data_IF_401395502677
#
_entry.id   IF_401395502677
#
_cell.length_a   1.000
_cell.length_b   1.000
_cell.length_c   1.000
_cell.angle_alpha   90.00
_cell.angle_beta   90.00
_cell.angle_gamma   90.00
#
_symmetry.space_group_name_H-M   'P 1'
#
loop_
_entity.id
_entity.type
_entity.pdbx_description
1 polymer ?
#
# COMPACT_ATOMS: atom_id res chain seq x y z
N UNK A 1 18.01 27.20 -24.95
CA UNK A 1 17.00 26.37 -24.67
C UNK A 1 17.06 26.28 -23.24
N UNK A 2 16.11 27.27 -22.33
CA UNK A 2 16.08 27.33 -21.32
C UNK A 2 15.76 25.64 -20.67
N UNK A 3 16.13 25.19 -19.55
CA UNK A 3 15.95 24.31 -18.72
C UNK A 3 14.53 24.76 -17.70
N UNK A 4 13.14 23.59 -18.34
CA UNK A 4 12.33 24.00 -17.97
C UNK A 4 11.91 23.89 -16.17
N UNK A 5 11.04 24.90 -15.50
CA UNK A 5 10.81 25.22 -14.65
C UNK A 5 9.81 23.42 -13.87
N UNK A 6 10.93 23.30 -12.70
CA UNK A 6 9.66 22.03 -12.22
C UNK A 6 8.79 22.92 -11.11
N UNK A 7 7.43 22.32 -11.08
CA UNK A 7 6.73 22.94 -10.27
C UNK A 7 5.43 21.63 -9.27
N UNK A 8 5.35 21.97 -8.15
CA UNK A 8 4.34 20.70 -8.10
C UNK A 8 3.35 21.17 -7.56
N UNK A 9 2.24 20.88 -7.50
CA UNK A 9 0.75 20.82 -7.60
C UNK A 9 0.07 19.81 -6.95
N UNK A 10 -0.84 20.01 -6.62
CA UNK A 10 -2.18 18.90 -5.82
C UNK A 10 -3.38 19.27 -6.08
N UNK A 11 -4.26 17.93 -6.22
CA UNK A 11 -5.47 18.20 -7.32
C UNK A 11 -6.56 17.59 -6.05
N UNK A 12 -7.23 18.28 -5.80
CA UNK A 12 -8.46 17.83 -4.89
C UNK A 12 -9.93 17.39 -5.42
N UNK A 13 -10.63 16.80 -5.41
CA UNK A 13 -12.46 16.94 -5.83
C UNK A 13 -13.00 17.32 -5.03
N UNK A 14 -13.90 18.47 -5.49
CA UNK A 14 -14.63 19.07 -4.38
C UNK A 14 -16.24 18.75 -5.50
N UNK A 15 -17.33 18.62 -4.86
CA UNK A 15 -18.75 18.05 -5.83
C UNK A 15 -17.93 18.03 -7.25
N UNK A 16 -18.43 19.00 -8.29
CA UNK A 16 -18.47 18.32 -9.60
C UNK A 16 -17.03 18.95 -10.46
N UNK A 17 -16.06 19.59 -9.55
CA UNK A 17 -14.42 20.18 -10.21
C UNK A 17 -13.42 19.42 -9.31
N UNK A 18 -12.81 19.77 -10.13
CA UNK A 18 -10.77 19.66 -9.63
C UNK A 18 -10.69 20.63 -9.15
N UNK A 19 -10.17 20.94 -7.52
CA UNK A 19 -9.66 22.17 -7.79
C UNK A 19 -7.80 21.57 -7.50
N UNK A 20 -7.35 22.64 -8.53
CA UNK A 20 -5.95 22.20 -9.06
C UNK A 20 -5.19 23.36 -7.80
N UNK A 21 -4.23 23.02 -7.14
CA UNK A 21 -2.74 24.22 -6.30
C UNK A 21 -2.07 23.83 -6.65
N UNK A 22 -1.19 25.35 -6.92
CA UNK A 22 0.32 25.06 -7.39
C UNK A 22 0.35 26.31 -6.34
N UNK A 23 0.85 25.66 -4.62
CA UNK A 23 1.29 26.19 -3.71
C UNK A 23 2.93 27.12 -3.98
N UNK A 24 3.41 26.71 -4.80
CA UNK A 24 4.54 28.16 -4.69
C UNK A 24 4.43 29.30 -5.27
N UNK A 25 3.34 29.34 -6.33
CA UNK A 25 2.74 29.98 -7.43
C UNK A 25 1.53 30.99 -6.44
N UNK A 26 1.57 30.37 -5.13
CA UNK A 26 -0.11 31.11 -4.89
C UNK A 26 -1.42 30.49 -5.66
N UNK A 27 -1.55 29.97 -6.73
CA UNK A 27 -2.79 29.84 -7.40
C UNK A 27 -3.45 28.54 -7.85
N UNK A 28 -4.58 28.97 -8.44
CA UNK A 28 -5.17 27.86 -8.29
C UNK A 28 -5.73 27.50 -9.79
N UNK A 29 -5.73 26.33 -10.34
CA UNK A 29 -6.98 26.32 -11.35
C UNK A 29 -8.23 25.21 -10.95
N UNK A 30 -8.82 24.98 -12.23
CA UNK A 30 -10.13 23.82 -12.00
C UNK A 30 -10.28 23.61 -13.35
N UNK A 31 -10.34 21.93 -13.07
CA UNK A 31 -10.99 21.27 -14.24
C UNK A 31 -11.96 20.58 -13.69
N UNK A 32 -12.60 19.58 -15.07
CA UNK A 32 -14.26 18.83 -14.75
C UNK A 32 -13.88 17.48 -14.27
N UNK A 33 -12.62 17.16 -15.55
CA UNK A 33 -12.57 15.55 -16.06
C UNK A 33 -10.57 15.55 -15.20
N UNK A 34 -10.45 13.94 -14.44
CA UNK A 34 -9.24 14.12 -14.34
C UNK A 34 -8.33 14.21 -15.60
N UNK A 35 -8.96 13.63 -15.99
CA UNK A 35 -7.73 13.58 -17.69
C UNK A 35 -7.17 15.23 -18.38
N UNK A 36 -8.04 16.42 -17.65
CA UNK A 36 -7.63 17.58 -17.91
C UNK A 36 -6.52 18.47 -16.79
N UNK A 37 -6.75 17.62 -16.23
CA UNK A 37 -5.80 18.24 -14.53
C UNK A 37 -4.13 18.42 -14.57
N UNK A 38 -3.49 17.97 -15.34
CA UNK A 38 -2.42 18.38 -15.67
C UNK A 38 -2.85 19.38 -16.73
N UNK A 39 -3.18 19.59 -18.04
CA UNK A 39 -3.37 20.33 -18.93
C UNK A 39 -3.40 21.54 -18.20
N UNK A 40 -4.54 21.86 -16.81
CA UNK A 40 -5.33 23.31 -16.62
C UNK A 40 -3.63 23.62 -16.09
N UNK A 41 -2.98 22.50 -14.70
CA UNK A 41 -1.79 22.71 -14.42
C UNK A 41 -1.02 23.36 -14.82
N UNK A 42 -0.45 23.12 -16.13
CA UNK A 42 0.78 23.56 -17.04
C UNK A 42 0.44 25.18 -17.37
N UNK A 43 -1.49 25.46 -17.55
CA UNK A 43 -1.38 26.36 -18.22
C UNK A 43 -1.50 27.78 -17.45
N UNK A 44 -2.24 27.26 -16.20
CA UNK A 44 -1.87 28.16 -15.03
C UNK A 44 -0.76 28.57 -14.71
N UNK A 45 -0.03 27.36 -14.42
CA UNK A 45 1.73 28.29 -14.38
C UNK A 45 2.11 28.81 -15.12
N UNK A 46 2.24 28.45 -16.96
CA UNK A 46 3.04 29.08 -17.36
C UNK A 46 2.11 30.69 -17.56
N UNK A 47 0.78 31.07 -17.28
CA UNK A 47 0.21 32.09 -17.02
C UNK A 47 0.49 33.17 -16.43
N UNK A 48 0.93 32.07 -15.09
CA UNK A 48 1.30 33.20 -13.97
C UNK A 48 2.64 33.33 -14.00
N UNK A 49 3.29 32.86 -14.29
CA UNK A 49 5.00 33.11 -14.65
C UNK A 49 5.71 33.85 -16.22
N UNK A 50 4.44 34.39 -16.65
CA UNK A 50 4.51 35.03 -17.97
C UNK A 50 5.74 33.82 -18.87
N UNK A 51 5.97 32.98 -19.03
CA UNK A 51 6.05 31.75 -20.38
C UNK A 51 5.42 31.02 -21.12
N UNK A 52 6.29 30.30 -21.71
CA UNK A 52 5.15 28.90 -22.51
C UNK A 52 5.22 27.99 -21.61
N UNK A 53 4.30 27.39 -21.74
CA UNK A 53 4.29 25.80 -21.38
C UNK A 53 5.27 25.26 -21.35
N UNK A 54 5.69 25.19 -22.48
CA UNK A 54 6.91 24.29 -22.83
C UNK A 54 8.36 24.49 -21.90
N UNK A 55 7.83 25.52 -21.33
CA UNK A 55 9.13 26.39 -19.89
C UNK A 55 8.49 25.61 -18.93
N UNK A 56 7.91 24.94 -18.90
CA UNK A 56 7.46 24.51 -17.11
C UNK A 56 6.90 22.89 -17.45
N UNK A 57 7.06 22.24 -16.21
CA UNK A 57 6.95 21.19 -16.11
C UNK A 57 6.11 20.87 -14.50
N UNK A 58 4.83 20.27 -14.97
CA UNK A 58 4.00 20.47 -13.32
C UNK A 58 3.94 18.74 -13.02
N UNK A 59 4.25 18.80 -12.17
CA UNK A 59 3.74 17.60 -11.65
C UNK A 59 2.63 17.27 -10.28
N UNK A 60 2.09 16.97 -10.53
CA UNK A 60 0.39 16.82 -9.68
C UNK A 60 0.02 15.66 -9.33
N UNK A 61 0.13 15.87 -8.17
CA UNK A 61 -0.24 15.21 -6.80
C UNK A 61 -2.23 14.78 -6.66
N UNK A 62 -2.62 13.88 -6.94
CA UNK A 62 -4.06 13.73 -6.59
C UNK A 62 -4.34 13.05 -5.08
N UNK A 63 -5.05 14.23 -4.87
CA UNK A 63 -5.37 13.50 -3.32
C UNK A 63 -6.68 13.11 -3.00
N UNK A 64 -7.74 12.14 -2.31
CA UNK A 64 -8.63 11.64 -2.30
C UNK A 64 -8.92 13.30 -0.69
N UNK A 65 -10.16 12.34 0.21
CA UNK A 65 -10.65 12.99 0.86
C UNK A 65 -9.80 12.58 1.98
N UNK A 66 -9.39 13.53 3.10
CA UNK A 66 -8.36 13.30 4.40
C UNK A 66 -9.00 11.80 5.05
N UNK A 67 -9.83 11.81 4.98
CA UNK A 67 -11.25 10.26 5.90
C UNK A 67 -10.70 9.36 4.78
N UNK A 68 -10.67 9.16 3.28
CA UNK A 68 -10.36 7.84 2.47
C UNK A 68 -9.06 7.69 2.83
N UNK A 69 -7.89 8.58 2.62
CA UNK A 69 -6.71 8.22 2.79
C UNK A 69 -6.29 7.67 3.80
N UNK A 70 -6.82 8.31 4.97
CA UNK A 70 -6.67 7.73 6.27
C UNK A 70 -6.97 5.73 6.51
N UNK A 71 -8.39 5.99 5.77
CA UNK A 71 -8.70 4.81 5.74
C UNK A 71 -8.02 3.55 5.02
N UNK A 72 -7.63 4.04 3.61
CA UNK A 72 -6.39 3.63 3.32
C UNK A 72 -5.23 3.13 3.74
N UNK A 73 -4.49 4.48 4.19
CA UNK A 73 -2.94 3.71 5.38
C UNK A 73 -3.58 2.67 6.62
N UNK A 74 -4.75 3.00 6.66
CA UNK A 74 -5.01 2.03 8.04
C UNK A 74 -5.06 0.78 7.78
N UNK A 75 -6.04 0.58 6.67
CA UNK A 75 -6.14 -0.71 5.57
C UNK A 75 -4.48 -1.59 5.17
N UNK A 76 -3.46 -0.57 5.05
CA UNK A 76 -2.31 -1.35 4.62
C UNK A 76 -1.55 -1.41 6.21
N UNK A 77 -1.83 -0.89 7.26
CA UNK A 77 -1.52 -1.41 8.16
C UNK A 77 -1.89 -2.74 8.80
N UNK A 78 -3.27 -3.02 8.87
CA UNK A 78 -4.23 -3.81 9.34
C UNK A 78 -3.69 -4.87 8.10
N UNK A 79 -3.17 -5.04 6.72
CA UNK A 79 -2.69 -5.91 6.06
C UNK A 79 -0.98 -6.40 6.52
N UNK A 80 -0.32 -5.65 7.14
CA UNK A 80 0.79 -6.19 7.52
C UNK A 80 0.74 -6.53 8.94
N UNK A 81 0.04 -5.82 9.76
CA UNK A 81 -0.42 -6.81 11.32
C UNK A 81 -0.97 -8.14 10.92
N UNK A 82 -1.73 -8.38 9.85
CA UNK A 82 -2.79 -9.68 9.39
C UNK A 82 -1.59 -10.24 8.86
N UNK A 83 -0.83 -10.30 7.91
CA UNK A 83 0.95 -10.66 7.44
C UNK A 83 1.93 -11.07 8.71
N UNK A 84 2.08 -10.72 9.70
CA UNK A 84 2.38 -10.51 10.43
C UNK A 84 1.91 -11.60 11.75
N UNK A 85 0.71 -11.63 11.81
CA UNK A 85 0.08 -13.03 13.00
C UNK A 85 -0.02 -14.21 12.00
N UNK A 86 -0.36 -14.23 10.85
CA UNK A 86 -0.45 -15.42 10.25
C UNK A 86 1.18 -15.87 10.32
N UNK A 87 1.83 -15.34 9.96
CA UNK A 87 3.29 -15.86 10.07
C UNK A 87 3.79 -16.27 11.34
N UNK A 88 3.09 -15.52 12.70
CA UNK A 88 3.71 -16.02 13.81
C UNK A 88 2.63 -17.69 14.06
N UNK A 89 1.48 -17.46 14.06
CA UNK A 89 0.65 -18.80 14.12
C UNK A 89 1.37 -19.86 12.96
N UNK A 90 1.51 -19.61 12.35
CA UNK A 90 2.56 -21.16 11.34
C UNK A 90 3.40 -21.05 12.43
N UNK A 91 4.01 -20.44 12.56
CA UNK A 91 5.63 -20.54 13.50
C UNK A 91 5.10 -21.70 14.48
N UNK A 92 4.37 -21.04 14.95
CA UNK A 92 3.99 -21.08 16.56
C UNK A 92 2.85 -22.52 15.96
N UNK A 93 2.49 -22.80 15.60
CA UNK A 93 1.85 -24.08 15.10
C UNK A 93 2.83 -25.29 14.75
N UNK A 94 4.01 -24.93 13.80
CA UNK A 94 4.81 -25.61 13.18
C UNK A 94 5.73 -26.23 15.05
N UNK A 95 6.26 -25.19 15.86
CA UNK A 95 6.50 -25.62 17.32
C UNK A 95 5.84 -25.98 17.81
N UNK A 96 4.58 -26.12 18.48
CA UNK A 96 3.77 -26.99 19.35
C UNK A 96 3.43 -28.60 18.74
N UNK A 97 3.44 -28.56 17.05
CA UNK A 97 3.59 -29.90 16.68
C UNK A 97 4.79 -30.79 17.01
N UNK A 98 5.93 -30.23 16.79
CA UNK A 98 7.46 -30.54 16.90
C UNK A 98 7.50 -31.06 18.54
N UNK A 99 7.22 -30.36 19.40
CA UNK A 99 7.33 -30.66 20.43
C UNK A 99 6.70 -31.52 20.91
N UNK A 100 5.01 -31.65 20.21
CA UNK A 100 4.38 -32.71 20.96
C UNK A 100 4.79 -34.31 20.22
N UNK A 101 5.47 -33.74 19.02
CA UNK A 101 6.00 -35.02 18.14
C UNK A 101 7.56 -35.59 19.39
N UNK A 102 8.73 -34.67 19.79
CA UNK A 102 9.37 -34.91 21.03
C UNK A 102 8.68 -35.62 22.01
N UNK A 103 7.60 -35.15 22.50
CA UNK A 103 7.14 -36.11 24.00
C UNK A 103 6.39 -37.48 23.65
N UNK A 104 6.63 -37.85 22.00
CA UNK A 104 6.40 -39.04 21.87
C UNK A 104 4.65 -39.35 21.74
N UNK A 105 3.98 -38.26 21.61
CA UNK A 105 2.72 -38.25 21.25
C UNK A 105 2.72 -39.29 19.95
N UNK A 106 1.89 -39.75 19.57
CA UNK A 106 1.25 -40.29 18.55
C UNK A 106 0.48 -39.24 17.06
N UNK A 107 0.73 -39.48 16.06
CA UNK A 107 0.15 -38.25 14.80
C UNK A 107 -1.34 -38.56 15.16
N UNK A 108 -1.68 -39.34 15.36
CA UNK A 108 -3.78 -39.23 15.73
C UNK A 108 -4.20 -38.82 17.49
N UNK A 109 -2.74 -38.92 18.58
CA UNK A 109 -3.46 -38.10 19.56
C UNK A 109 -2.61 -36.53 19.16
N UNK A 110 -2.05 -36.13 18.95
CA UNK A 110 -1.48 -34.86 18.54
C UNK A 110 -2.51 -34.18 17.56
N UNK A 111 -3.21 -34.56 16.49
CA UNK A 111 -4.32 -34.10 16.09
C UNK A 111 -5.44 -33.98 16.69
N UNK A 112 -5.86 -35.08 17.60
CA UNK A 112 -6.84 -34.98 18.31
C UNK A 112 -6.80 -33.63 19.62
N UNK A 113 -5.62 -33.60 20.10
CA UNK A 113 -4.93 -32.98 21.38
C UNK A 113 -5.00 -31.24 20.62
N UNK A 114 -4.75 -31.11 19.27
CA UNK A 114 -5.11 -29.59 18.28
C UNK A 114 -6.10 -29.43 17.22
N UNK A 115 -6.87 -30.42 17.42
CA UNK A 115 -8.12 -29.92 17.05
C UNK A 115 -7.94 -30.00 15.06
N UNK A 116 -7.29 -30.83 14.85
CA UNK A 116 -6.53 -30.67 13.28
C UNK A 116 -6.59 -32.70 12.41
N UNK A 117 -5.93 -32.44 11.29
CA UNK A 117 -6.36 -33.64 10.73
C UNK A 117 -4.99 -34.35 10.79
N UNK A 118 -5.10 -35.86 10.87
CA UNK A 118 -3.34 -36.11 10.86
C UNK A 118 -2.29 -35.86 10.05
N UNK A 119 -3.79 -35.77 8.17
CA UNK A 119 -2.08 -35.09 7.60
C UNK A 119 -1.93 -33.61 8.00
N UNK A 120 -2.59 -33.22 8.55
CA UNK A 120 -2.45 -31.50 9.10
C UNK A 120 -0.93 -31.95 10.18
N UNK A 121 -0.52 -32.76 10.55
CA UNK A 121 0.34 -32.83 11.80
C UNK A 121 1.51 -33.64 10.68
N UNK A 122 2.02 -34.59 10.01
CA UNK A 122 2.46 -35.00 9.29
C UNK A 122 2.98 -33.44 8.47
N UNK A 123 2.07 -32.43 7.91
CA UNK A 123 2.61 -31.64 7.18
C UNK A 123 3.38 -30.92 7.57
N UNK A 124 2.98 -30.29 8.63
CA UNK A 124 3.42 -29.19 9.87
C UNK A 124 4.83 -29.82 10.31
N UNK A 125 5.07 -31.46 10.61
CA UNK A 125 6.29 -31.76 11.16
C UNK A 125 7.53 -31.49 9.72
N UNK A 126 6.74 -32.01 8.51
CA UNK A 126 7.65 -31.89 6.85
C UNK A 126 8.86 -30.56 7.24
N UNK A 127 7.00 -29.94 7.01
CA UNK A 127 7.60 -28.11 6.55
C UNK A 127 8.89 -27.23 7.65
N UNK A 128 8.72 -27.94 9.17
CA UNK A 128 9.44 -27.82 9.52
C UNK A 128 10.92 -28.22 9.81
N UNK A 129 11.13 -29.24 9.09
CA UNK A 129 12.36 -30.16 8.88
C UNK A 129 12.86 -29.89 7.55
N UNK A 130 12.26 -28.74 6.81
CA UNK A 130 12.32 -28.48 5.73
C UNK A 130 13.48 -26.58 5.72
N UNK A 131 14.93 -26.17 5.52
CA UNK A 131 15.32 -25.41 5.75
C UNK A 131 14.34 -24.41 4.76
N UNK A 132 13.88 -22.69 5.20
CA UNK A 132 13.26 -22.00 4.86
C UNK A 132 14.58 -21.04 3.99
N UNK A 133 14.53 -21.40 2.21
CA UNK A 133 15.03 -21.00 1.32
C UNK A 133 14.20 -19.69 1.65
N UNK A 134 15.57 -18.53 1.53
CA UNK A 134 14.91 -17.00 1.71
C UNK A 134 14.81 -16.63 0.51
N UNK A 135 13.57 -15.91 0.86
CA UNK A 135 13.57 -14.75 -0.91
C UNK A 135 13.56 -13.59 0.12
#
# INVERSE_FOLDING_TARGET
MTTPRRLEATARRDGKWWFIQIPELDTVGQARRYNEIHEVATEVAALYLDVPEADVDVHVTVHASDQAEKLWEDAARAEEESRQAQQRSAQLRREAVRLARTEEYTYEAAAAAFGISRARVQQLEKDTARPRAHA
#
